data_IF_221938050256
#
_entry.id   IF_221938050256
#
_cell.length_a   1.000
_cell.length_b   1.000
_cell.length_c   1.000
_cell.angle_alpha   90.00
_cell.angle_beta   90.00
_cell.angle_gamma   90.00
#
_symmetry.space_group_name_H-M   'P 1'
#
loop_
_entity.id
_entity.type
_entity.pdbx_description
1 polymer ?
#
# COMPACT_ATOMS: atom_id res chain seq x y z
N UNK A 1 -15.32 -7.99 -1.91
CA UNK A 1 -15.60 -6.58 -1.10
C UNK A 1 -16.50 -6.43 -0.09
N UNK A 2 -15.74 -5.67 0.97
CA UNK A 2 -16.28 -5.98 1.97
C UNK A 2 -17.67 -5.15 2.24
N UNK A 3 -18.08 -4.69 1.29
CA UNK A 3 -19.60 -4.10 1.03
C UNK A 3 -20.51 -5.16 0.60
N UNK A 4 -19.69 -6.33 0.47
CA UNK A 4 -21.15 -7.11 0.22
C UNK A 4 -20.96 -8.08 1.37
N UNK A 5 -20.37 -7.98 2.29
CA UNK A 5 -20.00 -9.09 3.51
C UNK A 5 -21.56 -8.82 4.48
N UNK A 6 -22.42 -8.08 4.95
CA UNK A 6 -23.31 -7.88 5.07
C UNK A 6 -24.43 -8.84 4.56
N UNK A 7 -24.37 -9.14 3.14
CA UNK A 7 -25.38 -9.79 2.56
C UNK A 7 -25.59 -11.13 2.50
N UNK A 8 -24.02 -11.85 3.03
CA UNK A 8 -23.63 -13.12 3.18
C UNK A 8 -23.16 -13.44 4.31
N UNK A 9 -22.72 -12.61 5.22
CA UNK A 9 -22.61 -13.14 6.62
C UNK A 9 -24.20 -13.53 7.35
N UNK A 10 -24.27 -14.42 8.27
CA UNK A 10 -25.22 -15.04 8.73
C UNK A 10 -26.49 -16.05 7.88
N UNK A 11 -25.99 -16.02 6.55
CA UNK A 11 -27.30 -16.65 5.66
C UNK A 11 -26.56 -18.75 6.19
N UNK A 12 -28.11 -18.58 6.27
CA UNK A 12 -27.76 -20.50 6.72
C UNK A 12 -27.02 -21.10 5.25
N UNK A 13 -26.63 -21.80 5.77
CA UNK A 13 -25.43 -22.76 4.77
C UNK A 13 -24.43 -22.25 3.94
N UNK A 14 -24.27 -20.78 4.27
CA UNK A 14 -23.18 -20.06 3.45
C UNK A 14 -22.17 -19.72 4.72
N UNK A 15 -20.38 -19.95 3.93
CA UNK A 15 -19.35 -19.29 5.02
C UNK A 15 -18.90 -18.19 4.03
N UNK A 16 -18.90 -16.83 4.74
CA UNK A 16 -18.06 -15.73 3.78
C UNK A 16 -16.84 -16.32 3.22
N UNK A 17 -16.11 -16.96 3.87
CA UNK A 17 -14.87 -17.67 3.05
C UNK A 17 -13.74 -16.77 3.25
N UNK A 18 -13.66 -15.71 4.27
CA UNK A 18 -12.55 -14.93 4.79
C UNK A 18 -11.20 -15.45 4.84
N UNK A 19 -10.42 -14.65 4.21
CA UNK A 19 -9.06 -15.32 3.19
C UNK A 19 -8.31 -14.07 3.67
N UNK A 20 -6.57 -13.29 4.51
CA UNK A 20 -6.21 -12.25 4.10
C UNK A 20 -5.80 -12.34 2.55
N UNK A 21 -5.51 -11.45 2.15
CA UNK A 21 -5.14 -10.45 0.79
C UNK A 21 -4.05 -10.77 1.09
N UNK A 22 -3.35 -10.88 -0.52
CA UNK A 22 -1.81 -10.73 -0.36
C UNK A 22 -1.33 -9.84 -1.44
N UNK A 23 -2.54 -9.27 -1.55
CA UNK A 23 -2.29 -7.20 -2.18
C UNK A 23 -2.32 -6.44 -1.44
N UNK A 24 -1.90 -5.26 -1.61
CA UNK A 24 -2.00 -4.25 -0.51
C UNK A 24 -2.50 -3.09 -1.20
N UNK A 25 -3.39 -1.87 -0.64
CA UNK A 25 -3.21 -0.35 -0.76
C UNK A 25 -1.82 0.38 -0.09
N UNK A 26 -1.39 0.48 -1.00
CA UNK A 26 0.00 1.50 -0.75
C UNK A 26 0.11 3.01 -1.29
N UNK A 27 0.58 3.91 -0.45
CA UNK A 27 1.42 5.13 -0.93
C UNK A 27 2.68 4.18 -1.68
N UNK A 28 3.11 5.27 -2.96
CA UNK A 28 4.63 5.35 -2.95
C UNK A 28 4.98 6.32 -3.74
N UNK A 29 6.05 7.10 -3.46
CA UNK A 29 6.82 8.36 -4.12
C UNK A 29 7.67 8.66 -4.82
N UNK A 30 7.33 9.52 -5.30
CA UNK A 30 7.77 10.43 -6.82
C UNK A 30 9.44 10.98 -6.18
N UNK A 31 10.58 10.05 -6.45
CA UNK A 31 11.96 10.37 -5.67
C UNK A 31 12.62 11.38 -6.73
N UNK A 32 11.74 11.86 -7.54
CA UNK A 32 12.78 12.70 -8.58
C UNK A 32 12.25 14.16 -8.35
N UNK A 33 10.98 14.46 -7.70
CA UNK A 33 10.54 15.57 -7.14
C UNK A 33 10.82 16.53 -6.02
N UNK A 34 10.80 17.35 -5.61
CA UNK A 34 10.39 17.75 -4.37
C UNK A 34 9.27 17.82 -3.66
N UNK A 35 8.48 17.68 -3.01
CA UNK A 35 9.61 17.21 -1.66
C UNK A 35 9.36 15.75 -1.47
N UNK A 36 9.22 14.92 -2.53
CA UNK A 36 9.35 13.23 -2.07
C UNK A 36 10.51 12.67 -2.45
N UNK A 37 11.73 13.89 -2.56
CA UNK A 37 12.81 13.23 -3.06
C UNK A 37 13.58 13.22 -1.24
N UNK A 38 13.03 14.23 -0.47
CA UNK A 38 13.73 14.41 0.79
C UNK A 38 12.85 13.27 1.96
N UNK A 39 13.71 12.66 2.02
CA UNK A 39 13.42 11.08 3.36
C UNK A 39 12.77 11.75 4.48
N UNK A 40 12.70 13.07 5.04
CA UNK A 40 12.72 13.46 6.34
C UNK A 40 10.70 13.77 5.88
N UNK A 41 10.43 14.25 4.67
CA UNK A 41 9.62 14.84 4.48
C UNK A 41 8.54 13.28 4.36
N UNK A 42 9.25 12.42 3.50
CA UNK A 42 8.01 10.95 3.69
C UNK A 42 7.97 10.45 5.12
N UNK A 43 8.82 10.71 6.25
CA UNK A 43 8.83 9.94 7.13
C UNK A 43 7.82 10.89 7.70
N UNK A 44 7.68 12.26 7.63
CA UNK A 44 7.01 12.88 7.72
C UNK A 44 5.22 12.06 7.05
N UNK A 45 5.20 12.61 5.99
CA UNK A 45 3.76 12.04 5.23
C UNK A 45 3.48 10.56 6.23
N UNK A 46 4.49 9.27 6.36
CA UNK A 46 4.38 8.37 7.17
C UNK A 46 3.62 8.86 8.78
N UNK A 47 4.36 9.23 9.70
CA UNK A 47 3.49 9.91 11.03
C UNK A 47 2.27 10.96 10.67
N UNK A 48 1.71 11.69 9.65
CA UNK A 48 0.48 12.16 9.92
C UNK A 48 -0.77 11.13 9.22
N UNK A 49 -0.61 10.20 8.37
CA UNK A 49 -1.59 9.61 7.85
C UNK A 49 -2.50 8.77 8.94
N UNK A 50 -3.97 8.78 9.27
CA UNK A 50 -4.65 7.91 10.09
C UNK A 50 -5.17 6.83 9.33
N UNK A 51 -4.24 5.52 9.92
CA UNK A 51 -4.15 4.54 9.42
C UNK A 51 -5.23 3.44 9.73
N UNK A 52 -5.78 3.88 10.99
CA UNK A 52 -7.48 2.99 11.47
C UNK A 52 -8.43 3.38 10.60
N UNK A 53 -8.74 4.64 10.37
CA UNK A 53 -9.07 5.02 9.19
C UNK A 53 -9.57 4.92 7.96
N UNK A 54 -8.12 4.71 7.37
CA UNK A 54 -8.15 4.04 6.29
C UNK A 54 -7.76 2.54 5.78
N UNK A 55 -7.48 2.18 7.35
CA UNK A 55 -7.89 0.41 7.16
C UNK A 55 -9.28 0.08 7.14
N UNK A 56 -10.14 1.00 8.17
CA UNK A 56 -11.55 0.79 8.19
C UNK A 56 -12.21 1.09 6.67
N UNK A 57 -11.64 2.39 5.89
CA UNK A 57 -12.30 2.47 4.82
C UNK A 57 -12.16 1.41 3.45
N UNK A 58 -11.33 0.55 3.89
CA UNK A 58 -10.57 -0.13 2.78
C UNK A 58 -10.61 -1.37 2.56
N UNK A 59 -10.79 -1.72 4.52
CA UNK A 59 -10.98 -3.49 4.62
C UNK A 59 -12.59 -3.67 5.57
N UNK A 60 -12.96 -2.74 5.65
CA UNK A 60 -14.09 -2.20 6.16
C UNK A 60 -14.04 -2.96 7.85
N UNK A 61 -14.69 -3.80 8.34
CA UNK A 61 -14.59 -4.45 9.53
C UNK A 61 -13.55 -5.54 9.89
N UNK A 62 -13.27 -6.31 8.66
CA UNK A 62 -11.33 -6.76 8.59
C UNK A 62 -10.59 -6.33 8.06
N UNK A 63 -10.35 -4.62 7.57
CA UNK A 63 -9.04 -3.65 7.95
C UNK A 63 -8.03 -3.74 8.62
N UNK A 64 -7.31 -4.40 8.35
CA UNK A 64 -5.93 -4.18 9.56
C UNK A 64 -4.85 -3.09 9.21
N UNK A 65 -4.70 -1.96 10.22
CA UNK A 65 -3.57 -1.41 10.32
C UNK A 65 -1.99 -2.15 10.01
N UNK A 66 -1.07 -1.75 8.63
CA UNK A 66 0.23 -2.59 8.64
C UNK A 66 1.22 -2.08 9.41
N UNK A 67 2.26 -2.76 9.26
CA UNK A 67 3.09 -2.71 9.45
C UNK A 67 3.88 -1.72 8.34
N UNK A 68 5.04 -1.04 9.33
CA UNK A 68 6.34 -0.45 7.82
C UNK A 68 6.80 -1.04 6.98
N UNK A 69 6.32 -2.66 6.92
CA UNK A 69 6.55 -3.46 6.02
C UNK A 69 5.65 -3.41 4.78
N UNK A 70 6.11 -3.53 3.87
CA UNK A 70 5.05 -3.77 2.08
C UNK A 70 4.75 -4.93 1.70
N UNK A 71 5.12 -6.26 2.81
CA UNK A 71 4.64 -7.46 2.56
C UNK A 71 3.23 -7.95 3.07
N UNK A 72 2.11 -8.08 2.39
CA UNK A 72 1.10 -8.83 3.60
C UNK A 72 1.53 -9.73 4.66
N UNK A 73 0.92 -9.73 5.45
CA UNK A 73 1.09 -11.17 6.77
C UNK A 73 0.88 -12.46 6.29
N UNK A 74 -0.31 -13.14 4.95
CA UNK A 74 -0.34 -13.74 4.08
C UNK A 74 1.20 -13.95 3.13
N UNK A 75 2.32 -13.25 2.97
CA UNK A 75 3.11 -13.14 1.74
C UNK A 75 4.46 -14.08 2.92
N UNK A 76 5.13 -14.59 1.77
CA UNK A 76 6.91 -15.19 2.03
C UNK A 76 7.53 -14.21 2.44
N UNK A 77 7.86 -13.93 3.75
CA UNK A 77 8.56 -13.14 3.76
C UNK A 77 8.58 -12.23 4.62
N UNK A 78 7.01 -11.83 5.36
CA UNK A 78 6.55 -11.05 6.00
C UNK A 78 7.51 -10.74 7.75
N UNK A 79 7.61 -10.03 7.73
CA UNK A 79 8.22 -9.22 8.64
C UNK A 79 7.29 -8.62 10.01
N UNK A 80 7.30 -9.66 10.89
CA UNK A 80 6.65 -9.10 12.05
C UNK A 80 7.21 -8.01 12.87
N UNK A 81 8.55 -8.22 13.21
CA UNK A 81 9.33 -7.50 13.68
C UNK A 81 9.30 -5.85 13.58
N UNK A 82 9.33 -5.67 12.27
CA UNK A 82 9.03 -4.08 12.01
C UNK A 82 7.87 -3.26 12.62
N UNK A 83 8.07 -2.43 12.89
CA UNK A 83 7.16 -1.26 13.82
C UNK A 83 5.90 -1.15 13.16
N UNK A 84 4.71 -0.56 14.22
CA UNK A 84 3.35 -0.71 13.32
C UNK A 84 3.17 0.66 13.17
N UNK A 85 2.54 1.24 11.74
CA UNK A 85 2.22 2.18 11.29
C UNK A 85 1.58 2.78 12.22
N UNK A 86 1.72 4.02 12.49
CA UNK A 86 0.83 5.24 13.40
C UNK A 86 0.77 5.99 13.45
N UNK A 87 -0.25 6.79 13.38
CA UNK A 87 -0.47 8.11 13.50
C UNK A 87 0.26 9.13 14.51
N UNK A 88 1.11 9.92 14.20
CA UNK A 88 1.30 10.80 15.78
C UNK A 88 1.44 12.38 14.89
N UNK A 89 0.39 13.15 14.26
CA UNK A 89 0.57 14.11 14.13
C UNK A 89 1.55 15.49 14.22
N UNK A 90 1.96 15.50 15.61
CA UNK A 90 3.11 16.08 16.39
C UNK A 90 4.51 15.86 16.28
N UNK A 91 4.74 14.77 16.03
CA UNK A 91 5.77 14.27 15.78
C UNK A 91 6.07 14.37 13.88
N UNK A 92 4.85 14.41 12.88
CA UNK A 92 4.98 14.77 11.70
C UNK A 92 5.61 15.98 11.33
N UNK A 93 4.64 17.30 12.31
CA UNK A 93 4.49 18.29 12.59
C UNK A 93 6.18 18.91 12.97
N UNK A 94 6.82 18.19 13.95
CA UNK A 94 8.22 18.48 14.06
C UNK A 94 9.11 17.88 13.41
N UNK A 95 9.06 16.45 12.77
CA UNK A 95 9.77 16.34 11.63
C UNK A 95 10.15 17.48 10.65
N UNK A 96 8.57 17.60 10.14
CA UNK A 96 8.92 18.80 9.04
C UNK A 96 9.68 20.33 9.23
N UNK A 97 9.37 20.81 10.70
CA UNK A 97 9.73 22.05 11.63
C UNK A 97 12.00 21.72 10.88
N UNK A 98 12.07 20.35 11.72
CA UNK A 98 13.06 20.22 11.71
C UNK A 98 14.23 19.95 10.32
N UNK A 99 13.31 19.63 9.45
CA UNK A 99 13.98 19.63 8.04
C UNK A 99 13.69 21.07 7.32
N UNK A 100 13.26 22.11 7.39
CA UNK A 100 13.11 23.58 7.32
C UNK A 100 11.74 24.12 6.36
N UNK A 101 10.80 22.49 6.48
CA UNK A 101 9.14 22.94 5.87
C UNK A 101 8.81 23.36 7.06
N UNK A 102 8.42 25.16 6.76
CA UNK A 102 8.37 25.74 8.02
C UNK A 102 7.02 27.18 7.18
N UNK A 103 6.00 26.93 7.74
CA UNK A 103 4.71 28.34 7.69
C UNK A 103 5.72 29.87 7.27
N UNK A 104 6.12 30.44 6.46
CA UNK A 104 7.19 31.46 6.37
C UNK A 104 6.74 33.02 6.55
N UNK A 105 5.17 32.69 5.59
CA UNK A 105 4.47 33.74 5.55
C UNK A 105 2.75 34.10 6.27
N UNK A 106 2.27 32.94 6.81
CA UNK A 106 1.45 32.80 7.84
C UNK A 106 0.24 32.52 6.99
N UNK A 107 0.17 32.20 5.85
CA UNK A 107 -0.94 31.46 5.70
C UNK A 107 -1.71 30.08 6.06
N UNK A 108 -0.70 29.45 6.75
CA UNK A 108 -1.09 28.52 6.95
C UNK A 108 -0.99 26.52 6.65
N UNK A 109 0.39 27.04 5.46
CA UNK A 109 0.77 26.28 4.49
C UNK A 109 2.48 26.22 4.75
N UNK A 110 3.03 25.28 4.82
CA UNK A 110 4.40 25.25 4.60
C UNK A 110 5.07 25.21 3.32
N UNK A 111 6.11 26.43 3.43
CA UNK A 111 7.07 25.95 2.32
C UNK A 111 8.03 25.11 2.17
N UNK A 112 8.54 25.19 1.39
CA UNK A 112 9.71 24.02 0.88
C UNK A 112 11.03 24.77 1.80
N UNK A 113 12.40 24.10 2.28
CA UNK A 113 13.17 24.63 2.70
C UNK A 113 13.76 26.31 2.18
N UNK A 114 13.55 25.67 0.93
CA UNK A 114 13.97 27.06 0.29
C UNK A 114 13.33 28.23 0.22
N UNK A 115 12.27 28.04 0.47
CA UNK A 115 11.26 29.03 0.37
C UNK A 115 10.38 29.22 0.05
N UNK A 116 10.78 28.23 -1.43
CA UNK A 116 9.46 28.43 -2.27
C UNK A 116 7.80 28.02 -1.79
N UNK A 117 6.93 27.91 -2.29
CA UNK A 117 5.46 27.59 -2.01
C UNK A 117 5.38 25.90 -2.33
N UNK A 118 4.40 25.02 -1.66
CA UNK A 118 4.84 23.59 -1.91
C UNK A 118 2.94 23.39 -2.01
N UNK A 119 3.12 22.36 -3.21
CA UNK A 119 1.42 21.75 -3.58
C UNK A 119 1.86 20.52 -4.00
N UNK A 120 1.48 19.50 -3.31
CA UNK A 120 2.05 18.54 -3.25
C UNK A 120 0.96 17.70 -4.28
N UNK A 121 0.83 17.02 -5.37
CA UNK A 121 0.25 16.53 -6.19
C UNK A 121 0.02 14.76 -5.48
N UNK A 122 -1.63 14.50 -5.20
CA UNK A 122 -1.98 13.21 -4.53
C UNK A 122 -2.15 12.42 -5.55
N UNK A 123 -1.89 11.41 -6.81
CA UNK A 123 -2.50 11.07 -7.87
C UNK A 123 -2.91 9.83 -7.11
N UNK A 124 -4.43 9.07 -7.81
CA UNK A 124 -4.57 7.68 -7.29
C UNK A 124 -4.49 6.82 -8.82
N UNK A 125 -4.49 5.63 -8.31
CA UNK A 125 -4.02 5.25 -9.53
C UNK A 125 -5.63 4.83 -10.24
N UNK A 126 -5.51 4.73 -11.80
CA UNK A 126 -6.80 4.53 -12.54
C UNK A 126 -7.33 3.38 -12.03
N UNK A 127 -8.91 3.13 -11.77
CA UNK A 127 -9.77 1.70 -11.72
C UNK A 127 -11.15 1.79 -12.11
N UNK A 128 -11.48 1.47 -12.90
CA UNK A 128 -13.17 2.20 -13.59
C UNK A 128 -14.08 1.27 -12.10
N UNK A 129 -13.86 0.07 -11.77
CA UNK A 129 -14.26 -0.49 -10.59
C UNK A 129 -14.48 0.10 -9.30
N UNK A 130 -13.21 0.34 -8.73
CA UNK A 130 -12.72 1.01 -7.34
C UNK A 130 -12.32 2.48 -7.34
N UNK A 131 -13.13 3.44 -8.12
CA UNK A 131 -12.81 4.95 -8.57
C UNK A 131 -13.92 5.54 -7.29
N UNK A 132 -14.88 5.24 -6.67
CA UNK A 132 -15.11 5.84 -5.25
C UNK A 132 -14.29 5.23 -3.89
N UNK A 133 -13.81 4.47 -3.92
CA UNK A 133 -12.95 4.07 -3.11
C UNK A 133 -11.10 4.83 -2.97
N UNK A 134 -10.48 4.84 -4.40
CA UNK A 134 -9.60 5.61 -4.86
C UNK A 134 -9.53 7.52 -4.03
N UNK A 135 -10.77 7.96 -4.67
CA UNK A 135 -10.94 9.01 -4.40
C UNK A 135 -11.05 9.06 -2.88
N UNK A 136 -11.80 7.94 -1.87
CA UNK A 136 -12.25 8.59 -0.37
C UNK A 136 -10.51 8.43 0.17
N UNK A 137 -10.01 7.30 0.00
CA UNK A 137 -8.35 6.98 -0.24
C UNK A 137 -7.29 8.71 0.19
N UNK A 138 -7.59 9.15 -1.08
CA UNK A 138 -6.83 10.39 -1.54
C UNK A 138 -7.40 10.89 -0.45
N UNK A 139 -8.73 11.54 -0.49
CA UNK A 139 -9.35 12.56 0.18
C UNK A 139 -8.58 12.77 1.68
N UNK A 140 -8.54 11.77 2.36
CA UNK A 140 -8.20 11.21 3.55
C UNK A 140 -6.78 11.65 3.51
N UNK A 141 -5.63 11.08 2.71
CA UNK A 141 -4.88 11.44 2.82
C UNK A 141 -4.20 12.90 2.18
N UNK A 142 -5.10 13.91 1.68
CA UNK A 142 -4.95 14.99 1.68
C UNK A 142 -5.16 15.98 2.88
N UNK A 143 -6.53 15.37 3.65
CA UNK A 143 -7.08 15.74 4.95
C UNK A 143 -5.81 16.13 5.99
N UNK A 144 -5.48 14.92 5.79
CA UNK A 144 -4.22 13.89 7.07
C UNK A 144 -3.27 14.83 6.58
N UNK A 145 -2.74 15.81 5.79
CA UNK A 145 -1.53 16.15 5.08
C UNK A 145 -1.56 17.31 5.50
N UNK A 146 -2.83 18.17 5.34
CA UNK A 146 -3.45 19.49 5.87
C UNK A 146 -3.05 19.71 7.26
N UNK A 147 -3.60 18.80 7.81
CA UNK A 147 -3.43 19.05 9.60
C UNK A 147 -2.22 19.29 9.88
N UNK A 148 -1.22 18.29 9.09
CA UNK A 148 -0.06 19.08 9.33
C UNK A 148 0.81 19.87 8.36
N UNK A 149 -0.01 21.16 7.73
CA UNK A 149 0.09 22.49 7.42
C UNK A 149 1.01 21.63 5.84
N UNK A 150 0.92 20.82 5.45
CA UNK A 150 0.87 20.16 4.02
C UNK A 150 0.04 20.24 3.12
N UNK A 151 0.11 21.76 1.99
CA UNK A 151 -0.92 21.66 0.95
C UNK A 151 -0.44 20.39 0.21
N UNK A 152 -2.15 20.00 -0.28
CA UNK A 152 -1.90 19.14 -1.33
C UNK A 152 -3.12 19.38 -2.38
N UNK A 153 -2.97 18.82 -3.35
CA UNK A 153 -4.24 18.62 -4.74
C UNK A 153 -3.77 17.18 -5.16
N UNK A 154 -5.77 17.22 -5.14
CA UNK A 154 -5.64 15.63 -5.57
C UNK A 154 -6.05 15.63 -7.05
N UNK A 155 -5.26 15.18 -7.77
CA UNK A 155 -5.44 14.70 -9.14
C UNK A 155 -6.63 14.37 -9.28
N UNK A 156 -7.80 14.87 -9.63
CA UNK A 156 -9.55 14.11 -9.87
C UNK A 156 -9.30 13.19 -11.42
N UNK A 157 -8.40 13.71 -11.80
CA UNK A 157 -8.44 13.14 -13.57
C UNK A 157 -7.78 11.86 -13.95
N UNK A 158 -7.08 11.78 -13.02
CA UNK A 158 -6.33 10.01 -12.85
C UNK A 158 -7.71 9.29 -12.10
N UNK A 159 -8.26 9.28 -11.75
CA UNK A 159 -9.49 8.91 -11.11
C UNK A 159 -10.71 8.18 -12.34
N UNK A 160 -10.47 9.40 -13.62
CA UNK A 160 -11.37 8.91 -14.48
C UNK A 160 -10.75 8.96 -15.80
N UNK A 161 -9.90 8.98 -16.12
CA UNK A 161 -8.79 8.93 -17.29
C UNK A 161 -7.45 8.39 -17.04
N UNK A 162 -7.07 7.12 -17.58
CA UNK A 162 -6.30 5.73 -17.39
C UNK A 162 -5.18 6.52 -18.07
N UNK A 163 -5.08 7.06 -19.53
CA UNK A 163 -4.35 7.37 -20.11
C UNK A 163 -3.47 8.78 -19.84
N UNK A 164 -4.41 9.45 -18.55
CA UNK A 164 -3.80 10.69 -17.91
C UNK A 164 -3.07 10.10 -17.00
N UNK A 165 -3.52 9.00 -16.17
CA UNK A 165 -2.94 8.32 -15.02
C UNK A 165 -1.81 7.73 -15.37
N UNK A 166 -1.54 6.99 -16.46
CA UNK A 166 -0.89 6.51 -17.55
C UNK A 166 0.70 7.30 -17.52
N UNK A 167 0.11 8.39 -18.34
CA UNK A 167 1.43 9.20 -18.55
C UNK A 167 1.74 9.72 -17.78
N UNK A 168 1.17 10.58 -16.44
CA UNK A 168 1.80 10.99 -15.15
C UNK A 168 2.76 9.59 -14.66
N UNK A 169 2.70 8.56 -14.91
CA UNK A 169 3.15 7.12 -14.31
C UNK A 169 4.59 6.98 -14.75
N UNK A 170 4.13 6.83 -15.89
CA UNK A 170 5.59 6.79 -17.63
C UNK A 170 6.53 8.40 -17.30
N UNK A 171 6.06 9.16 -17.25
CA UNK A 171 7.13 10.52 -17.26
C UNK A 171 7.64 10.70 -15.64
N UNK A 172 6.99 9.58 -14.49
CA UNK A 172 7.56 9.70 -13.07
C UNK A 172 6.94 11.01 -12.50
N UNK A 173 5.83 11.88 -13.08
CA UNK A 173 5.03 12.85 -12.75
C UNK A 173 4.70 13.17 -11.38
N UNK A 174 4.37 12.28 -10.84
CA UNK A 174 3.67 11.84 -9.60
C UNK A 174 4.65 12.82 -8.35
N UNK A 175 3.85 12.49 -7.68
CA UNK A 175 4.86 13.17 -5.73
C UNK A 175 4.02 12.03 -5.03
N UNK A 176 3.11 11.70 -4.76
CA UNK A 176 2.05 11.02 -3.96
C UNK A 176 1.37 10.26 -5.12
N UNK A 177 1.72 8.85 -5.49
CA UNK A 177 0.76 7.72 -5.89
C UNK A 177 0.38 6.96 -5.23
N UNK A 178 -1.24 6.81 -5.21
CA UNK A 178 -2.15 5.75 -4.37
C UNK A 178 -2.59 4.52 -5.59
N UNK A 179 -1.68 3.11 -4.85
CA UNK A 179 -1.84 2.24 -5.40
C UNK A 179 -2.36 1.26 -5.12
N UNK A 180 -2.44 -0.20 -6.11
CA UNK A 180 -2.73 -1.39 -5.15
C UNK A 180 -1.90 -2.41 -5.63
N UNK A 181 -0.56 -2.70 -5.33
CA UNK A 181 -0.03 -3.88 -5.49
C UNK A 181 -0.57 -5.38 -4.91
N UNK A 182 -0.12 -6.17 -6.12
CA UNK A 182 -0.75 -7.63 -6.30
C UNK A 182 0.73 -8.33 -5.72
N UNK A 183 0.59 -8.70 -4.46
CA UNK A 183 1.30 -9.68 -4.26
C UNK A 183 1.27 -11.38 -4.24
N UNK A 184 1.34 -11.89 -5.74
CA UNK A 184 0.93 -13.04 -5.39
C UNK A 184 1.76 -14.68 -5.27
N UNK A 185 0.87 -15.27 -4.89
CA UNK A 185 2.78 -16.50 -4.32
C UNK A 185 2.82 -17.08 -4.65
N UNK A 186 3.35 -16.91 -6.21
CA UNK A 186 4.00 -17.45 -6.66
C UNK A 186 5.12 -16.31 -7.34
N UNK A 187 5.32 -15.29 -7.13
CA UNK A 187 6.29 -13.91 -7.94
C UNK A 187 6.59 -13.30 -6.66
N UNK A 188 7.72 -13.81 -5.97
CA UNK A 188 8.75 -12.74 -4.70
C UNK A 188 9.55 -11.62 -5.44
N UNK A 189 8.78 -11.35 -6.61
CA UNK A 189 9.75 -9.90 -6.98
C UNK A 189 8.13 -8.98 -6.80
N UNK A 190 7.16 -9.32 -7.09
CA UNK A 190 6.06 -8.35 -7.50
C UNK A 190 5.78 -6.90 -6.25
N UNK A 191 6.07 -7.13 -4.71
CA UNK A 191 5.56 -5.71 -4.20
C UNK A 191 6.69 -4.79 -4.47
N UNK A 192 8.14 -5.60 -4.56
CA UNK A 192 9.33 -4.85 -4.86
C UNK A 192 9.85 -4.17 -5.90
N UNK A 193 9.09 -4.59 -7.11
CA UNK A 193 9.01 -4.37 -8.37
C UNK A 193 8.46 -2.78 -8.89
N UNK A 194 7.53 -2.43 -7.97
CA UNK A 194 7.26 -1.35 -8.51
C UNK A 194 7.80 0.24 -7.98
N UNK A 195 8.84 -0.41 -6.64
CA UNK A 195 9.82 0.16 -5.88
C UNK A 195 11.28 0.24 -6.89
N UNK A 196 11.79 -0.39 -7.53
CA UNK A 196 12.59 -0.79 -8.29
C UNK A 196 13.35 0.24 -9.14
N UNK A 197 14.28 0.70 -8.84
CA UNK A 197 14.63 1.82 -10.56
C UNK A 197 15.46 1.25 -11.73
N UNK A 198 14.59 0.51 -12.26
CA UNK A 198 15.18 -0.16 -13.64
C UNK A 198 14.36 -0.30 -14.93
N UNK A 199 14.71 -0.53 -16.14
CA UNK A 199 13.76 -1.11 -17.05
C UNK A 199 12.53 -1.62 -16.61
N UNK A 200 12.75 -2.73 -16.03
CA UNK A 200 11.70 -3.48 -15.24
C UNK A 200 11.10 -3.49 -14.41
N UNK A 201 10.75 -2.03 -13.89
CA UNK A 201 10.36 -1.70 -12.75
C UNK A 201 8.95 -1.08 -13.54
N UNK A 202 8.02 -1.16 -13.28
CA UNK A 202 6.39 -1.01 -13.61
C UNK A 202 6.43 0.87 -13.58
N UNK A 203 6.63 1.75 -11.87
CA UNK A 203 6.46 2.85 -11.60
C UNK A 203 7.84 2.79 -10.63
N UNK A 204 8.90 2.79 -10.99
CA UNK A 204 10.31 2.89 -10.34
C UNK A 204 10.37 4.41 -10.24
N UNK A 205 10.61 5.01 -9.37
CA UNK A 205 11.14 6.58 -9.25
C UNK A 205 12.43 6.49 -7.95
N UNK A 206 12.21 5.49 -7.35
CA UNK A 206 13.45 5.10 -6.05
C UNK A 206 14.83 5.08 -7.23
N UNK A 207 15.47 5.85 -6.97
CA UNK A 207 17.15 5.52 -7.10
C UNK A 207 18.15 5.61 -5.72
N UNK A 208 17.94 4.18 -5.18
CA UNK A 208 18.77 4.18 -3.73
C UNK A 208 19.65 2.48 -4.69
N UNK A 209 20.95 3.36 -4.37
CA UNK A 209 22.11 2.22 -4.92
C UNK A 209 21.94 1.03 -4.02
N UNK A 210 21.57 0.95 -2.54
CA UNK A 210 21.42 -0.17 -1.46
C UNK A 210 20.10 -0.81 -1.52
N UNK A 211 19.16 -0.09 -1.67
CA UNK A 211 18.13 -0.88 -2.29
C UNK A 211 17.96 -2.04 -3.70
N UNK A 212 18.35 -1.53 -4.88
CA UNK A 212 18.55 -2.10 -5.91
C UNK A 212 19.93 -3.18 -5.79
N UNK A 213 20.64 -3.11 -4.61
CA UNK A 213 21.60 -3.80 -4.40
C UNK A 213 20.89 -5.43 -3.72
N UNK A 214 20.37 -4.84 -2.65
CA UNK A 214 19.52 -5.97 -2.32
C UNK A 214 18.58 -6.73 -2.49
N UNK A 215 17.74 -5.78 -3.76
CA UNK A 215 16.75 -6.20 -4.59
C UNK A 215 17.48 -7.54 -5.42
N UNK A 216 18.65 -7.15 -6.09
CA UNK A 216 18.96 -8.12 -6.94
C UNK A 216 19.47 -9.57 -6.15
N UNK A 217 20.14 -8.88 -4.70
CA UNK A 217 20.59 -10.54 -3.89
C UNK A 217 19.59 -11.18 -3.45
N UNK A 218 18.13 -10.43 -3.40
CA UNK A 218 17.32 -11.48 -3.39
C UNK A 218 16.64 -12.40 -4.34
N UNK A 219 17.11 -11.87 -5.52
CA UNK A 219 16.52 -12.56 -7.02
C UNK A 219 17.31 -13.36 -7.30
N UNK A 220 18.83 -13.32 -6.48
CA UNK A 220 20.02 -14.48 -6.43
C UNK A 220 19.72 -15.78 -5.33
N UNK A 221 18.84 -15.37 -4.64
CA UNK A 221 18.47 -15.87 -3.20
C UNK A 221 19.01 -17.74 -3.90
N UNK A 222 19.53 -17.92 -2.47
CA UNK A 222 20.06 -19.69 -2.89
C UNK A 222 19.42 -20.57 -1.78
N UNK A 223 17.58 -20.99 -1.85
CA UNK A 223 16.48 -21.56 -1.29
C UNK A 223 15.75 -20.83 -0.25
N UNK A 224 14.86 -21.27 0.22
CA UNK A 224 13.96 -20.84 0.75
C UNK A 224 14.32 -19.89 1.93
N UNK A 225 15.18 -20.27 2.97
CA UNK A 225 15.17 -19.71 3.89
C UNK A 225 16.55 -18.59 3.86
N UNK A 226 17.65 -18.67 2.57
CA UNK A 226 17.82 -17.65 2.45
C UNK A 226 17.15 -16.36 1.28
N UNK A 227 16.29 -16.62 0.60
CA UNK A 227 15.32 -15.69 0.26
C UNK A 227 14.62 -15.29 1.06
N UNK A 228 13.81 -15.74 2.39
CA UNK A 228 13.33 -15.36 3.07
C UNK A 228 14.21 -13.87 4.18
N UNK A 229 14.98 -14.36 4.33
CA UNK A 229 16.26 -13.52 4.77
C UNK A 229 16.46 -12.38 3.35
N UNK A 230 16.51 -12.25 2.85
CA UNK A 230 17.24 -11.16 1.68
C UNK A 230 15.70 -10.32 1.76
N UNK A 231 14.50 -10.80 1.35
CA UNK A 231 12.85 -10.55 1.70
C UNK A 231 12.79 -9.40 2.37
N UNK A 232 13.37 -10.12 4.03
CA UNK A 232 13.39 -9.10 5.11
C UNK A 232 14.40 -7.78 4.99
N UNK A 233 15.66 -7.99 4.72
CA UNK A 233 15.96 -7.11 4.66
C UNK A 233 15.72 -6.22 3.85
N UNK A 234 15.25 -6.40 2.92
CA UNK A 234 14.42 -5.03 1.46
C UNK A 234 13.54 -4.49 2.37
N UNK A 235 12.50 -5.15 3.37
CA UNK A 235 11.65 -4.32 3.97
C UNK A 235 12.34 -3.47 4.65
N UNK A 236 13.24 -3.83 5.27
CA UNK A 236 13.75 -3.37 6.04
C UNK A 236 14.63 -1.67 6.19
N UNK A 237 15.29 -2.32 4.59
CA UNK A 237 15.68 -0.74 4.01
C UNK A 237 14.24 0.04 3.44
N UNK A 238 13.37 -0.96 2.77
CA UNK A 238 12.16 0.00 2.45
C UNK A 238 11.24 1.06 3.60
N UNK A 239 11.40 0.51 4.66
CA UNK A 239 10.69 1.05 5.80
C UNK A 239 12.08 2.20 6.54
N UNK A 240 12.60 2.15 6.23
CA UNK A 240 14.10 3.12 6.88
C UNK A 240 14.35 4.37 5.60
N UNK A 241 13.97 3.92 4.37
CA UNK A 241 13.77 4.45 3.39
C UNK A 241 12.34 5.22 2.77
N UNK A 242 11.48 4.96 3.76
CA UNK A 242 10.06 4.98 3.82
C UNK A 242 10.08 5.04 1.97
N UNK A 243 10.39 4.04 1.26
CA UNK A 243 10.06 4.24 -0.26
C UNK A 243 8.54 4.08 -0.52
N UNK A 244 7.99 2.78 0.14
CA UNK A 244 6.60 3.46 0.47
C UNK A 244 5.63 3.23 1.55
N UNK A 245 4.43 3.35 1.61
CA UNK A 245 3.65 3.24 2.88
C UNK A 245 2.52 2.26 2.55
N UNK A 246 2.34 1.20 3.45
CA UNK A 246 1.31 0.65 3.38
C UNK A 246 0.11 0.86 3.91
N UNK A 247 -1.27 0.99 3.87
CA UNK A 247 -2.31 1.56 3.81
C UNK A 247 -3.46 0.63 4.91
N UNK A 248 -3.25 -0.83 4.33
CA UNK A 248 -4.43 -1.72 5.59
C UNK A 248 -4.13 -3.08 4.80
N UNK A 249 -4.07 -4.06 5.46
CA UNK A 249 -4.00 -5.33 5.08
C UNK A 249 -5.26 -6.09 4.76
N UNK A 250 -6.42 -5.99 3.40
CA UNK A 250 -7.54 -6.26 3.55
C UNK A 250 -7.72 -7.89 3.65
N UNK A 251 -8.95 -8.17 3.72
CA UNK A 251 -9.69 -9.55 3.43
C UNK A 251 -10.22 -9.88 2.19
N UNK A 252 -9.70 -10.61 1.62
CA UNK A 252 -10.81 -11.07 0.59
C UNK A 252 -11.96 -12.02 1.19
N UNK A 253 -12.93 -12.10 -0.04
CA UNK A 253 -14.23 -12.78 0.68
C UNK A 253 -14.11 -13.62 -0.92
N UNK A 254 -14.35 -15.23 -0.38
CA UNK A 254 -14.83 -16.18 -1.05
C UNK A 254 -16.12 -17.08 -0.58
N UNK A 255 -17.35 -16.56 -0.91
CA UNK A 255 -18.46 -17.30 -0.58
C UNK A 255 -18.88 -18.53 -0.63
N UNK A 256 -18.91 -19.63 -0.26
CA UNK A 256 -18.80 -20.35 -0.47
C UNK A 256 -20.61 -21.65 0.31
N UNK A 257 -20.42 -22.54 -0.10
CA UNK A 257 -21.94 -23.28 0.36
C UNK A 257 -21.20 -24.75 0.91
N UNK A 258 -21.95 -24.30 2.31
CA UNK A 258 -21.15 -24.82 3.22
C UNK A 258 -22.61 -26.79 3.81
N UNK A 259 -23.68 -26.40 3.38
CA UNK A 259 -24.78 -26.87 3.22
C UNK A 259 -25.28 -28.13 2.30
N UNK A 260 -24.15 -27.98 1.27
CA UNK A 260 -24.15 -28.76 -0.43
C UNK A 260 -23.26 -29.51 -0.34
N UNK A 261 -21.76 -29.09 0.30
CA UNK A 261 -20.35 -29.79 -0.44
C UNK A 261 -19.58 -29.64 0.66
N UNK A 262 -19.00 -30.72 1.07
CA UNK A 262 -17.64 -30.30 2.40
C UNK A 262 -16.22 -30.66 1.37
N UNK A 263 -15.03 -30.50 1.92
CA UNK A 263 -13.77 -30.54 1.48
C UNK A 263 -13.24 -28.83 1.15
N UNK A 264 -13.95 -28.22 1.40
CA UNK A 264 -13.34 -26.86 1.36
C UNK A 264 -11.86 -26.54 1.91
N UNK A 265 -11.09 -26.29 1.28
CA UNK A 265 -9.64 -25.88 2.04
C UNK A 265 -9.13 -24.04 1.51
N UNK A 266 -9.25 -23.44 2.67
CA UNK A 266 -8.91 -21.96 2.51
C UNK A 266 -7.19 -21.92 2.34
N UNK A 267 -7.12 -21.44 1.08
CA UNK A 267 -5.54 -20.84 1.09
C UNK A 267 -5.39 -19.48 0.52
N UNK A 268 -4.29 -19.29 1.72
CA UNK A 268 -3.55 -17.65 1.73
C UNK A 268 -3.63 -17.11 0.11
N UNK A 269 -4.48 -16.15 0.25
CA UNK A 269 -4.19 -14.95 -0.84
C UNK A 269 -5.61 -15.56 -2.00
N UNK A 270 -5.65 -16.96 -1.79
CA UNK A 270 -6.60 -17.63 -3.11
C UNK A 270 -8.01 -17.57 -2.82
N UNK A 271 -8.13 -17.81 -0.94
CA UNK A 271 -9.47 -18.44 -0.18
C UNK A 271 -9.68 -20.06 -0.62
N UNK A 272 -11.00 -20.25 -0.78
CA UNK A 272 -11.48 -21.53 -1.10
C UNK A 272 -11.01 -22.28 -2.56
N UNK A 273 -10.70 -21.22 -3.32
CA UNK A 273 -10.73 -21.11 -5.03
C UNK A 273 -9.36 -21.41 -5.08
N UNK A 274 -8.91 -23.25 -5.03
CA UNK A 274 -7.76 -23.41 -5.05
C UNK A 274 -7.56 -24.82 -5.61
N UNK A 275 -6.88 -25.78 -5.97
CA UNK A 275 -6.32 -27.09 -6.43
C UNK A 275 -6.92 -27.74 -5.51
N UNK A 276 -6.68 -27.68 -4.15
CA UNK A 276 -6.84 -28.77 -3.27
C UNK A 276 -8.30 -28.90 -2.88
N UNK A 277 -9.00 -27.90 -3.10
CA UNK A 277 -10.49 -28.06 -2.98
C UNK A 277 -11.19 -28.50 -4.05
N UNK A 278 -10.43 -28.33 -5.18
CA UNK A 278 -11.25 -29.09 -6.26
C UNK A 278 -10.55 -30.49 -6.15
N UNK A 279 -9.69 -31.05 -5.67
CA UNK A 279 -9.31 -31.81 -5.20
C UNK A 279 -10.33 -33.33 -4.11
N UNK A 280 -10.92 -32.07 -3.18
CA UNK A 280 -11.04 -32.30 -1.73
C UNK A 280 -12.74 -32.22 -1.90
N UNK A 281 -13.04 -31.42 -2.48
CA UNK A 281 -14.86 -30.97 -2.21
C UNK A 281 -15.76 -32.59 -3.07
N UNK A 282 -16.98 -32.70 -2.27
CA UNK A 282 -17.93 -33.73 -2.38
C UNK A 282 -18.91 -33.28 -1.97
N UNK A 283 -20.08 -33.77 -2.36
CA UNK A 283 -20.96 -33.96 -1.95
C UNK A 283 -21.70 -34.20 -0.66
N UNK A 284 -22.63 -33.09 0.53
CA UNK A 284 -22.81 -33.94 1.62
C UNK A 284 -23.47 -34.95 1.43
N UNK A 285 -23.57 -36.05 1.99
CA UNK A 285 -24.21 -37.38 1.78
C UNK A 285 -25.78 -37.09 2.29
#
# INVERSE_FOLDING_TARGET
SPTMLPSISGVDGVDPGRGMNMGLFEILFGFQKQPTDDLEFRRAVRYALNYELLATTIGGEDGQVPGEGIISPAGIGYDDSLPKLVQDQEQAKAILEAAGYVDTDGDGWRERPDGTPMDVLVTPQYNATKAALYQRIAEIIVTNLGEVGVKCTLDEESIRNSDHEQQLRDDGAYEIYICYATQGVSFYKTPFLYMFNDDLSMWGTCDLEDFDQAYNDMLNAQGDEDYVAKVKELQRIASEEVIGIALCWDTAYYPYRTDKYEGWTNFPGWGVINCETWYNLHPIG
#
